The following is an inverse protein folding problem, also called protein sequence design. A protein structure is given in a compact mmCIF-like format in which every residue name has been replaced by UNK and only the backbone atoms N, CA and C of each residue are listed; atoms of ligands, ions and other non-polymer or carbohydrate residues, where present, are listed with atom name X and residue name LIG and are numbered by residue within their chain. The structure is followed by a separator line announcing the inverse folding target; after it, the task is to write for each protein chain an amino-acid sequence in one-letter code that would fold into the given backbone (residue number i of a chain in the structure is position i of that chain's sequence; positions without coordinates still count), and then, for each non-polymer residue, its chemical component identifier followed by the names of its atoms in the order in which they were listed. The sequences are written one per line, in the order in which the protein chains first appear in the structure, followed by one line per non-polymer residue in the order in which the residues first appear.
data_IF_058473195278
#
_entry.id   IF_058473195278
#
_cell.length_a   1.000
_cell.length_b   1.000
_cell.length_c   1.000
_cell.angle_alpha   90.00
_cell.angle_beta   90.00
_cell.angle_gamma   90.00
#
_symmetry.space_group_name_H-M   'P 1'
#
loop_
_entity.id
_entity.type
_entity.pdbx_description
1 polymer ?
#
# COMPACT_ATOMS: atom_id res chain seq x y z
N UNK A 1 -14.97 9.76 15.75
CA UNK A 1 -13.71 8.98 15.61
C UNK A 1 -13.98 8.62 13.66
N UNK A 2 -12.51 8.70 13.17
CA UNK A 2 -12.51 8.80 11.77
C UNK A 2 -12.28 7.55 11.59
N UNK A 3 -13.30 6.79 11.22
CA UNK A 3 -12.53 5.24 10.42
C UNK A 3 -11.72 5.34 9.31
N UNK A 4 -10.34 5.44 9.34
CA UNK A 4 -9.58 5.29 8.43
C UNK A 4 -9.43 3.94 7.43
N UNK A 5 -9.78 3.82 6.00
CA UNK A 5 -9.87 2.55 5.56
C UNK A 5 -8.97 1.79 5.28
N UNK A 6 -7.59 2.39 6.40
CA UNK A 6 -6.00 1.30 6.13
C UNK A 6 -5.96 0.74 7.40
N UNK A 7 -6.90 1.16 8.58
CA UNK A 7 -7.22 0.56 9.80
C UNK A 7 -8.15 -0.57 9.56
N UNK A 8 -8.63 -0.84 8.82
CA UNK A 8 -9.62 -2.26 8.78
C UNK A 8 -8.63 -2.96 9.13
N UNK A 9 -9.31 -4.20 9.92
CA UNK A 9 -8.38 -5.53 10.51
C UNK A 9 -8.29 -6.47 9.81
N UNK A 10 -8.28 -6.87 8.44
CA UNK A 10 -8.25 -7.76 7.64
C UNK A 10 -8.52 -7.30 6.54
N UNK A 11 -7.55 -8.01 5.59
CA UNK A 11 -7.56 -8.21 3.75
C UNK A 11 -9.39 -8.51 3.85
N UNK A 12 -10.06 -7.76 3.01
CA UNK A 12 -11.33 -8.08 3.01
C UNK A 12 -11.64 -9.54 2.38
N UNK A 13 -12.74 -10.47 2.57
CA UNK A 13 -13.63 -11.02 1.75
C UNK A 13 -14.37 -9.99 0.93
N UNK A 14 -13.62 -8.88 0.36
CA UNK A 14 -14.55 -8.22 -0.46
C UNK A 14 -14.30 -8.28 -1.51
N UNK A 15 -15.39 -8.07 -2.56
CA UNK A 15 -14.38 -8.71 -4.05
C UNK A 15 -13.66 -8.03 -4.41
N UNK A 16 -12.76 -8.00 -5.30
CA UNK A 16 -12.13 -6.97 -5.92
C UNK A 16 -12.61 -6.90 -7.46
N UNK A 17 -12.89 -5.47 -7.15
CA UNK A 17 -13.60 -4.94 -8.37
C UNK A 17 -12.88 -5.40 -9.26
N UNK A 18 -13.73 -5.42 -10.47
CA UNK A 18 -13.49 -5.40 -12.45
C UNK A 18 -11.88 -4.69 -12.62
N UNK A 19 -11.15 -4.70 -13.35
CA UNK A 19 -10.55 -3.83 -13.82
C UNK A 19 -11.87 -2.83 -15.02
N UNK A 20 -11.08 -1.41 -14.34
CA UNK A 20 -11.86 -0.60 -15.12
C UNK A 20 -13.54 0.11 -14.30
N UNK A 21 -13.92 -0.97 -13.50
CA UNK A 21 -14.74 -0.32 -12.83
C UNK A 21 -14.42 1.14 -11.93
N UNK A 22 -15.26 1.66 -11.57
CA UNK A 22 -15.64 2.94 -10.78
C UNK A 22 -15.69 2.65 -9.45
N UNK A 23 -14.39 3.48 -9.17
CA UNK A 23 -13.99 3.28 -7.69
C UNK A 23 -15.10 4.50 -6.77
N UNK A 24 -15.54 3.89 -5.58
CA UNK A 24 -16.39 4.96 -4.52
C UNK A 24 -15.05 6.22 -4.18
N UNK A 25 -15.48 7.43 -3.99
CA UNK A 25 -14.62 8.06 -3.34
C UNK A 25 -13.98 7.16 -2.21
N UNK A 26 -12.71 7.93 -2.45
CA UNK A 26 -11.50 7.86 -0.87
C UNK A 26 -11.72 9.28 0.03
N UNK A 27 -11.58 9.52 1.26
CA UNK A 27 -11.62 10.19 1.92
C UNK A 27 -9.72 10.66 1.95
N UNK A 28 -8.98 9.87 1.59
CA UNK A 28 -7.85 9.99 1.60
C UNK A 28 -6.81 9.94 0.12
N UNK A 29 -8.08 9.90 -0.80
CA UNK A 29 -7.45 10.32 -2.03
C UNK A 29 -8.43 11.30 -2.76
N UNK A 30 -8.75 12.10 -2.18
CA UNK A 30 -9.76 13.12 -2.71
C UNK A 30 -9.66 13.02 -4.23
N UNK A 31 -10.59 12.89 -5.14
CA UNK A 31 -10.96 13.19 -6.74
C UNK A 31 -11.20 14.64 -6.43
N UNK A 32 -9.87 15.21 -7.43
CA UNK A 32 -10.63 16.32 -8.00
C UNK A 32 -11.98 16.53 -8.45
N UNK A 33 -12.85 17.34 -8.00
CA UNK A 33 -13.91 17.31 -9.03
C UNK A 33 -13.88 17.24 -10.68
N UNK A 34 -15.02 16.21 -11.07
CA UNK A 34 -15.47 16.03 -12.34
C UNK A 34 -14.55 15.06 -12.56
N UNK A 35 -13.52 14.44 -11.84
CA UNK A 35 -12.18 13.43 -12.26
C UNK A 35 -13.07 11.75 -11.91
N UNK A 36 -13.07 10.97 -12.51
CA UNK A 36 -13.58 9.65 -12.66
C UNK A 36 -11.90 8.59 -11.87
N UNK A 37 -12.28 7.86 -10.68
CA UNK A 37 -10.94 6.97 -10.53
C UNK A 37 -11.61 6.09 -10.54
N UNK A 38 -10.67 5.12 -11.52
CA UNK A 38 -11.23 3.55 -12.00
C UNK A 38 -10.51 2.62 -11.46
N UNK A 39 -10.54 1.49 -11.30
CA UNK A 39 -9.59 0.49 -10.78
C UNK A 39 -8.66 -0.37 -11.86
N UNK A 40 -7.81 -0.41 -11.09
CA UNK A 40 -6.96 -1.23 -11.89
C UNK A 40 -6.48 -2.18 -11.85
N UNK A 41 -6.04 -2.57 -10.46
CA UNK A 41 -5.44 -3.64 -9.70
C UNK A 41 -5.05 -3.50 -7.88
N UNK A 42 -5.21 -4.38 -7.06
CA UNK A 42 -4.87 -4.33 -5.78
C UNK A 42 -3.99 -5.26 -5.03
N UNK A 43 -3.14 -5.29 -4.60
CA UNK A 43 -2.11 -6.23 -3.67
C UNK A 43 -2.69 -6.21 -2.13
N UNK A 44 -2.76 -6.97 -1.71
CA UNK A 44 -2.70 -6.34 0.11
C UNK A 44 -1.53 -7.19 0.97
N UNK A 45 -1.05 -6.24 1.90
CA UNK A 45 0.04 -5.82 2.52
C UNK A 45 0.14 -5.78 3.80
N UNK A 46 0.68 -6.85 5.12
CA UNK A 46 0.45 -7.07 6.27
C UNK A 46 2.08 -6.17 6.46
N UNK A 47 1.45 -4.74 7.17
CA UNK A 47 2.54 -3.57 7.90
C UNK A 47 2.06 -3.04 9.35
N UNK A 48 2.94 -3.04 10.18
CA UNK A 48 2.68 -2.38 11.28
C UNK A 48 3.00 -0.95 10.82
N UNK A 49 2.77 -0.06 11.76
CA UNK A 49 3.45 1.66 11.76
C UNK A 49 4.51 1.31 12.20
N UNK A 50 4.29 0.73 13.89
CA UNK A 50 5.89 0.73 14.84
C UNK A 50 6.21 -0.34 15.04
N UNK A 51 7.45 -0.76 15.19
CA UNK A 51 7.71 -2.25 15.56
C UNK A 51 7.21 -2.94 16.61
N UNK A 52 6.06 -2.27 17.69
CA UNK A 52 5.54 -2.59 18.78
C UNK A 52 3.69 -2.84 18.40
N UNK A 53 3.29 -2.28 17.39
CA UNK A 53 2.43 -2.35 16.86
C UNK A 53 1.77 -3.56 16.46
N UNK A 54 0.34 -3.83 16.66
CA UNK A 54 -0.65 -4.92 15.59
C UNK A 54 0.00 -4.80 14.32
N UNK A 55 0.30 -5.57 13.46
CA UNK A 55 -0.01 -6.15 12.09
C UNK A 55 -1.68 -5.61 11.37
N UNK A 56 -1.39 -4.73 10.27
CA UNK A 56 -2.49 -4.18 9.91
C UNK A 56 -2.69 -4.90 8.43
N UNK A 57 -3.62 -4.71 7.69
CA UNK A 57 -3.51 -5.39 6.73
C UNK A 57 -4.01 -4.04 5.16
N UNK A 58 -2.73 -4.11 4.69
CA UNK A 58 -2.55 -2.28 4.16
C UNK A 58 -2.61 -2.69 2.29
N UNK A 59 -3.99 -2.24 1.83
CA UNK A 59 -3.77 -2.39 0.38
C UNK A 59 -3.12 -1.22 -0.57
N UNK A 60 -2.16 -1.90 -1.54
CA UNK A 60 -2.05 -1.24 -2.66
C UNK A 60 -3.05 -1.42 -3.45
N UNK A 61 -3.48 -0.09 -3.88
CA UNK A 61 -4.33 -0.19 -5.52
C UNK A 61 -3.55 0.80 -6.60
N UNK A 62 -3.65 0.39 -7.71
CA UNK A 62 -3.65 0.61 -9.04
C UNK A 62 -4.42 1.17 -9.17
N UNK A 63 -4.84 2.81 -9.81
CA UNK A 63 -5.90 3.57 -9.90
C UNK A 63 -5.33 4.41 -11.54
N UNK A 64 -6.70 4.29 -12.28
CA UNK A 64 -6.83 5.61 -13.25
C UNK A 64 -7.69 6.73 -12.85
N UNK A 65 -7.25 7.58 -13.16
CA UNK A 65 -7.48 8.97 -12.20
C UNK A 65 -7.71 9.77 -13.73
N UNK A 66 -9.11 10.46 -14.22
CA UNK A 66 -9.33 11.37 -15.25
C UNK A 66 -8.52 12.46 -14.77
N UNK A 67 -7.57 13.21 -16.14
CA UNK A 67 -6.98 14.44 -15.81
C UNK A 67 -5.61 14.23 -15.01
N UNK A 68 -5.36 13.01 -14.33
CA UNK A 68 -3.90 12.77 -13.29
C UNK A 68 -3.61 11.83 -13.69
N UNK A 69 -4.24 10.95 -14.39
CA UNK A 69 -3.89 9.66 -14.96
C UNK A 69 -3.05 8.23 -14.27
N UNK A 70 -2.32 7.50 -14.15
CA UNK A 70 -2.60 6.87 -13.74
C UNK A 70 -1.54 6.43 -12.37
N UNK A 71 -2.36 6.42 -11.26
CA UNK A 71 -1.85 6.29 -9.59
C UNK A 71 -1.19 4.92 -8.86
N UNK A 72 -0.37 4.69 -7.81
CA UNK A 72 -0.45 3.33 -7.08
C UNK A 72 -1.14 4.31 -5.74
N UNK A 73 -2.16 4.12 -5.27
CA UNK A 73 -3.01 4.52 -3.65
C UNK A 73 -2.07 3.04 -2.58
N UNK A 74 -1.44 3.58 -1.45
CA UNK A 74 -1.00 2.73 -0.84
C UNK A 74 -0.93 3.29 0.76
N UNK A 75 -2.24 2.84 0.99
CA UNK A 75 -2.07 3.78 2.61
C UNK A 75 -2.68 4.93 2.52
N UNK A 76 -1.93 6.33 2.60
CA UNK A 76 -2.09 8.00 3.05
C UNK A 76 -1.41 8.09 1.71
N UNK A 77 -0.87 7.60 0.87
CA UNK A 77 0.30 7.72 -0.59
C UNK A 77 -0.23 7.63 -1.28
N UNK A 78 -0.25 8.67 -2.30
CA UNK A 78 0.04 8.59 -4.05
C UNK A 78 0.62 8.67 -4.85
N UNK A 79 1.02 7.82 -5.72
CA UNK A 79 2.51 7.68 -6.23
C UNK A 79 2.15 7.61 -7.81
N UNK A 80 3.49 8.45 -8.75
CA UNK A 80 2.96 7.55 -10.04
C UNK A 80 4.28 6.48 -9.82
N UNK A 81 3.46 5.73 -10.86
CA UNK A 81 4.17 3.45 -11.60
C UNK A 81 6.00 4.29 -11.28
N UNK A 82 6.24 5.47 -11.80
CA UNK A 82 7.62 5.26 -11.95
C UNK A 82 8.54 6.00 -10.08
N UNK A 83 7.81 6.18 -9.49
CA UNK A 83 7.90 6.83 -8.31
C UNK A 83 7.99 5.10 -7.08
N UNK A 84 6.75 4.49 -7.34
CA UNK A 84 6.48 3.65 -6.55
C UNK A 84 7.16 2.12 -7.26
N UNK A 85 7.85 2.43 -8.28
CA UNK A 85 9.02 1.32 -8.90
C UNK A 85 10.21 1.86 -7.96
N UNK A 86 10.67 3.22 -7.79
CA UNK A 86 11.88 3.64 -7.31
C UNK A 86 12.03 3.11 -5.72
N UNK A 87 10.86 3.64 -5.26
CA UNK A 87 10.40 3.15 -3.39
C UNK A 87 10.81 1.49 -3.21
N UNK A 88 9.86 0.57 -4.38
CA UNK A 88 9.98 -1.12 -3.88
C UNK A 88 11.50 -0.94 -4.30
N UNK A 89 12.25 -0.61 -5.41
CA UNK A 89 13.59 -0.77 -5.47
C UNK A 89 14.26 -0.32 -3.59
N UNK A 90 14.69 1.28 -3.60
CA UNK A 90 14.67 1.09 -1.86
C UNK A 90 14.78 0.64 -0.89
N UNK A 91 12.90 0.40 -0.65
CA UNK A 91 13.03 -0.98 -0.01
C UNK A 91 13.76 -2.41 -0.16
N UNK A 92 14.29 -3.00 -1.27
CA UNK A 92 14.72 -3.88 -1.49
C UNK A 92 15.93 -3.94 -0.50
N UNK A 93 16.76 -2.49 -1.07
CA UNK A 93 18.27 -2.43 -0.61
C UNK A 93 18.29 -2.41 0.76
N UNK A 94 17.02 -1.04 1.82
CA UNK A 94 16.86 -1.63 2.56
C UNK A 94 16.65 -2.88 3.66
N UNK A 95 16.19 -3.46 3.03
CA UNK A 95 15.73 -5.06 3.58
C UNK A 95 16.85 -6.27 2.84
N UNK A 96 18.02 -5.33 2.48
CA UNK A 96 19.56 -6.52 2.24
C UNK A 96 19.69 -5.83 3.20
N UNK A 97 19.90 -4.78 3.34
CA UNK A 97 21.30 -4.03 4.89
C UNK A 97 20.42 -5.04 5.88
N UNK A 98 19.40 -4.77 6.60
CA UNK A 98 18.55 -5.49 7.71
C UNK A 98 19.29 -7.15 7.79
N UNK A 99 18.95 -7.86 6.56
CA UNK A 99 19.37 -9.09 6.48
C UNK A 99 20.80 -9.63 6.66
N UNK A 100 22.03 -8.72 6.18
CA UNK A 100 23.27 -8.73 6.29
C UNK A 100 23.49 -8.55 7.94
N UNK A 101 22.65 -7.87 8.41
CA UNK A 101 22.96 -7.72 10.33
C UNK A 101 22.35 -8.80 11.13
N UNK A 102 20.84 -9.18 10.68
CA UNK A 102 20.37 -10.68 11.58
C UNK A 102 20.81 -12.14 10.58
N UNK A 103 21.91 -12.12 9.75
CA UNK A 103 22.79 -13.77 9.30
C UNK A 103 22.79 -14.03 10.78
N UNK A 104 22.92 -15.71 10.34
CA UNK A 104 22.65 -16.88 11.24
C UNK A 104 23.48 -16.82 12.26
N UNK A 105 24.40 -16.80 12.27
CA UNK A 105 25.60 -16.15 13.33
C UNK A 105 24.31 -15.59 14.73
N UNK A 106 24.28 -14.62 14.54
CA UNK A 106 23.78 -13.48 15.52
C UNK A 106 22.20 -14.09 16.19
N UNK A 107 21.63 -14.85 15.07
CA UNK A 107 20.29 -15.65 16.22
C UNK A 107 20.59 -16.63 16.81
N UNK A 108 22.27 -16.76 16.70
CA UNK A 108 22.46 -18.19 17.34
C UNK A 108 23.21 -17.46 19.49
N UNK A 109 23.13 -16.38 19.17
CA UNK A 109 23.40 -15.80 20.71
C UNK A 109 22.05 -15.21 21.03
N UNK A 110 20.89 -15.16 21.13
CA UNK A 110 20.24 -14.61 21.66
C UNK A 110 19.23 -15.98 21.92
N UNK A 111 19.54 -17.07 21.33
CA UNK A 111 18.74 -17.97 21.72
C UNK A 111 19.21 -18.60 23.25
#
# INVERSE_FOLDING_TARGET
MTNRFWEAPRPPHAPIPAKWDELPEDPAHPTIDGCERRFLERHWHQLCHDGQDEFQWIAGTAVYQSGLGTRIEFGPWSLLAKDARALAESMRILADECDAIDGPEKLREAT
#
